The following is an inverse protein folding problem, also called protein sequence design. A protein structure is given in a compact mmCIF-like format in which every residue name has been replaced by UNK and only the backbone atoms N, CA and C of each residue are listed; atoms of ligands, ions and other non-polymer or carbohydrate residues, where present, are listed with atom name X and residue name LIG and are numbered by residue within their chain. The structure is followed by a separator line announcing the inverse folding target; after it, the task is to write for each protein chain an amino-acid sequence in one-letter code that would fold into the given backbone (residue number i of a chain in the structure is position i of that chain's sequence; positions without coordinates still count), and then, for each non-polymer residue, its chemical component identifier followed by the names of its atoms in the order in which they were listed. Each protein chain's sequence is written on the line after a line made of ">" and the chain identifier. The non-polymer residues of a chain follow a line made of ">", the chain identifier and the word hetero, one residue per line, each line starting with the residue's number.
data_IF_567874120410
#
_entry.id   IF_567874120410
#
_cell.length_a   1.000
_cell.length_b   1.000
_cell.length_c   1.000
_cell.angle_alpha   90.00
_cell.angle_beta   90.00
_cell.angle_gamma   90.00
#
_symmetry.space_group_name_H-M   'P 1'
#
loop_
_entity.id
_entity.type
_entity.pdbx_description
1 polymer ?
#
# COMPACT_ATOMS: atom_id res chain seq x y z
N UNK A 1 -31.04 19.07 56.67
CA UNK A 1 -32.27 19.54 56.02
C UNK A 1 -31.69 19.54 54.62
N UNK A 2 -32.39 18.73 53.63
CA UNK A 2 -31.87 18.62 52.27
C UNK A 2 -30.61 18.87 51.53
N UNK A 3 -30.26 18.21 50.69
CA UNK A 3 -29.26 17.51 49.28
C UNK A 3 -29.71 18.88 48.33
N UNK A 4 -28.65 19.18 47.63
CA UNK A 4 -28.86 19.54 45.91
C UNK A 4 -27.68 18.98 45.38
N UNK A 5 -27.83 18.24 44.44
CA UNK A 5 -26.54 17.68 43.76
C UNK A 5 -26.64 18.28 42.28
N UNK A 6 -25.32 18.81 41.96
CA UNK A 6 -24.87 19.56 40.20
C UNK A 6 -25.06 18.10 39.81
N UNK A 7 -25.22 17.99 38.80
CA UNK A 7 -25.60 17.15 37.57
C UNK A 7 -24.22 17.65 36.92
N UNK A 8 -23.22 17.21 36.63
CA UNK A 8 -22.26 17.53 35.45
C UNK A 8 -23.34 16.64 34.24
N UNK A 9 -23.27 17.45 33.11
CA UNK A 9 -23.67 17.09 32.47
C UNK A 9 -22.58 16.57 31.06
N UNK A 10 -22.37 15.56 30.48
CA UNK A 10 -21.16 14.89 29.97
C UNK A 10 -21.75 15.08 28.04
N UNK A 11 -21.28 16.13 27.99
CA UNK A 11 -21.86 16.20 26.10
C UNK A 11 -20.28 14.95 25.43
N UNK A 12 -20.85 13.66 25.65
CA UNK A 12 -20.05 13.08 24.39
C UNK A 12 -20.87 13.48 22.92
N UNK A 13 -20.01 14.08 22.29
CA UNK A 13 -20.49 14.50 20.80
C UNK A 13 -19.80 13.27 20.08
N UNK A 14 -20.63 12.47 19.68
CA UNK A 14 -20.25 11.29 18.65
C UNK A 14 -19.90 11.83 17.50
N UNK A 15 -18.81 12.22 17.26
CA UNK A 15 -18.90 12.71 15.57
C UNK A 15 -19.23 11.40 14.74
N UNK A 16 -20.07 12.12 13.76
CA UNK A 16 -20.74 11.14 12.73
C UNK A 16 -19.63 10.79 11.64
N UNK A 17 -19.00 9.85 11.25
CA UNK A 17 -18.38 9.46 10.50
C UNK A 17 -18.94 9.88 9.43
N UNK A 18 -18.97 11.04 8.70
CA UNK A 18 -19.27 11.38 7.26
C UNK A 18 -19.70 9.84 6.47
N UNK A 19 -21.01 10.28 5.78
CA UNK A 19 -20.99 9.00 4.44
C UNK A 19 -19.71 8.99 3.39
N UNK A 20 -19.79 7.90 3.45
CA UNK A 20 -18.91 7.95 2.04
C UNK A 20 -18.86 8.48 0.63
N UNK A 21 -17.96 9.26 0.30
CA UNK A 21 -18.50 9.55 -0.95
C UNK A 21 -19.35 8.35 -1.91
N UNK A 22 -20.21 9.37 -2.90
CA UNK A 22 -20.86 8.42 -3.89
C UNK A 22 -19.94 7.46 -4.30
N UNK A 23 -20.21 6.78 -4.86
CA UNK A 23 -19.17 5.34 -5.28
C UNK A 23 -18.97 6.03 -7.02
N UNK A 24 -17.94 6.12 -7.35
CA UNK A 24 -17.25 6.13 -7.97
C UNK A 24 -18.05 5.82 -9.43
N UNK A 25 -18.42 6.32 -11.04
CA UNK A 25 -18.39 5.95 -12.02
C UNK A 25 -17.93 4.76 -12.95
N UNK A 26 -18.43 3.35 -12.95
CA UNK A 26 -17.90 2.06 -13.62
C UNK A 26 -16.66 1.19 -12.23
N UNK A 27 -16.98 1.93 -11.01
CA UNK A 27 -16.05 1.51 -9.94
C UNK A 27 -16.80 -0.41 -9.51
N UNK A 28 -17.61 -0.34 -9.82
CA UNK A 28 -17.61 -2.16 -9.87
C UNK A 28 -17.31 -2.86 -10.96
N UNK A 29 -17.28 -2.32 -12.21
CA UNK A 29 -17.05 -2.75 -13.16
C UNK A 29 -15.37 -2.98 -13.56
N UNK A 30 -14.43 -1.97 -12.92
CA UNK A 30 -12.83 -1.89 -12.76
C UNK A 30 -13.49 -3.05 -11.75
N UNK A 31 -13.60 -3.25 -10.29
CA UNK A 31 -13.40 -4.31 -9.62
C UNK A 31 -13.18 -5.93 -10.18
N UNK A 32 -14.56 -5.72 -10.81
CA UNK A 32 -14.79 -7.00 -11.68
C UNK A 32 -13.76 -7.46 -12.82
N UNK A 33 -13.37 -6.12 -13.19
CA UNK A 33 -12.16 -5.86 -14.70
C UNK A 33 -10.70 -6.58 -13.88
N UNK A 34 -10.35 -6.06 -12.86
CA UNK A 34 -9.41 -6.43 -12.16
C UNK A 34 -9.04 -7.46 -11.48
N UNK A 35 -10.02 -8.02 -10.28
CA UNK A 35 -10.48 -8.73 -10.01
C UNK A 35 -11.10 -10.09 -9.95
N UNK A 36 -12.23 -10.07 -10.72
CA UNK A 36 -13.50 -10.48 -11.04
C UNK A 36 -13.02 -11.52 -12.21
N UNK A 37 -12.43 -11.00 -12.90
CA UNK A 37 -12.09 -11.77 -14.28
C UNK A 37 -11.18 -12.81 -13.69
N UNK A 38 -10.21 -12.94 -13.08
CA UNK A 38 -9.27 -14.08 -12.83
C UNK A 38 -9.91 -15.24 -11.99
N UNK A 39 -9.69 -16.54 -12.79
CA UNK A 39 -10.04 -17.93 -11.89
C UNK A 39 -8.84 -18.49 -11.56
N UNK A 40 -8.70 -19.70 -11.32
CA UNK A 40 -7.92 -20.56 -10.71
C UNK A 40 -7.09 -21.30 -12.09
N UNK A 41 -7.38 -21.11 -13.18
CA UNK A 41 -7.47 -21.80 -14.62
C UNK A 41 -6.75 -20.99 -15.67
N UNK A 42 -6.90 -19.47 -15.14
CA UNK A 42 -6.72 -18.24 -15.69
C UNK A 42 -4.77 -18.36 -15.62
N UNK A 43 -4.63 -18.08 -17.20
CA UNK A 43 -2.90 -17.80 -17.19
C UNK A 43 -3.09 -15.85 -17.11
N UNK A 44 -2.64 -15.25 -16.57
CA UNK A 44 -2.37 -13.91 -16.47
C UNK A 44 -2.27 -13.19 -16.73
N UNK A 45 -0.76 -13.97 -17.33
CA UNK A 45 -0.04 -13.09 -18.53
C UNK A 45 -0.73 -13.08 -19.69
N UNK A 46 -1.88 -13.56 -20.09
CA UNK A 46 -2.64 -13.70 -21.85
C UNK A 46 -3.79 -12.80 -21.15
N UNK A 47 -4.14 -11.92 -20.28
CA UNK A 47 -4.92 -11.03 -20.22
C UNK A 47 -4.77 -9.59 -20.38
N UNK A 48 -5.75 -9.22 -21.35
CA UNK A 48 -5.45 -7.82 -21.85
C UNK A 48 -6.17 -6.74 -20.24
N UNK A 49 -4.97 -6.02 -19.77
CA UNK A 49 -4.87 -5.41 -18.58
C UNK A 49 -5.82 -3.52 -18.84
N UNK A 50 -5.95 -3.56 -20.34
CA UNK A 50 -6.05 -2.35 -20.34
C UNK A 50 -7.91 -2.32 -20.61
N UNK A 51 -8.17 -0.93 -19.02
CA UNK A 51 -10.02 -0.22 -19.13
C UNK A 51 -9.84 0.17 -20.09
N UNK A 52 -11.05 0.41 -20.38
CA UNK A 52 -11.54 1.74 -21.53
C UNK A 52 -11.85 2.81 -20.88
N UNK A 53 -10.86 3.54 -20.40
CA UNK A 53 -11.08 5.25 -19.40
C UNK A 53 -10.04 5.92 -19.45
N UNK A 54 -10.47 7.16 -19.36
CA UNK A 54 -9.07 8.59 -19.10
C UNK A 54 -8.29 7.70 -18.26
N UNK A 55 -7.25 8.57 -18.63
CA UNK A 55 -6.30 8.17 -17.49
C UNK A 55 -6.31 8.87 -15.89
N UNK A 56 -6.96 10.11 -15.82
CA UNK A 56 -7.82 10.43 -15.00
C UNK A 56 -8.18 9.99 -14.47
N UNK A 57 -9.16 9.51 -14.82
CA UNK A 57 -10.19 8.34 -14.47
C UNK A 57 -10.16 7.16 -13.96
N UNK A 58 -8.77 6.41 -14.36
CA UNK A 58 -7.93 5.38 -14.15
C UNK A 58 -7.57 5.79 -12.56
N UNK A 59 -6.54 6.50 -12.60
CA UNK A 59 -6.10 6.99 -11.20
C UNK A 59 -7.12 6.72 -10.21
N UNK A 60 -8.35 7.75 -10.06
CA UNK A 60 -9.20 7.55 -8.98
C UNK A 60 -10.01 6.15 -8.95
N UNK A 61 -10.08 5.48 -9.85
CA UNK A 61 -10.57 4.21 -10.06
C UNK A 61 -9.88 3.31 -8.79
N UNK A 62 -7.90 3.70 -9.10
CA UNK A 62 -7.23 2.72 -8.49
C UNK A 62 -7.12 3.50 -6.83
N UNK A 63 -7.24 4.92 -6.58
CA UNK A 63 -6.80 5.37 -5.39
C UNK A 63 -7.88 4.94 -4.48
N UNK A 64 -9.66 4.59 -5.00
CA UNK A 64 -10.61 4.29 -4.42
C UNK A 64 -10.20 2.68 -4.39
N UNK A 65 -9.86 2.04 -4.88
CA UNK A 65 -9.25 0.32 -4.80
C UNK A 65 -8.55 0.27 -3.56
N UNK A 66 -7.29 1.02 -3.39
CA UNK A 66 -6.43 1.35 -2.40
C UNK A 66 -7.13 1.96 -0.93
N UNK A 67 -8.25 2.76 -1.32
CA UNK A 67 -8.45 3.18 0.20
C UNK A 67 -10.02 2.89 0.95
N UNK A 68 -10.57 1.36 0.19
CA UNK A 68 -11.32 0.67 0.08
C UNK A 68 -11.24 -0.54 0.33
N UNK A 69 -9.97 -1.15 0.24
CA UNK A 69 -9.31 -2.43 0.22
C UNK A 69 -9.57 -3.07 1.11
N UNK A 70 -9.68 -3.12 2.29
CA UNK A 70 -10.33 -3.85 3.48
C UNK A 70 -12.26 -4.14 3.10
N UNK A 71 -12.47 -3.22 2.52
CA UNK A 71 -14.09 -3.83 2.78
C UNK A 71 -14.46 -4.34 1.02
N UNK A 72 -13.71 -3.72 0.09
CA UNK A 72 -13.93 -4.04 -1.49
C UNK A 72 -12.91 -5.07 -1.92
N UNK A 73 -12.28 -5.53 -1.81
CA UNK A 73 -10.98 -6.62 -2.50
C UNK A 73 -11.43 -8.11 -1.19
N UNK A 74 -12.62 -8.11 0.35
CA UNK A 74 -12.68 -8.77 0.72
C UNK A 74 -13.49 -10.53 0.20
N UNK A 75 -14.58 -10.03 -1.02
CA UNK A 75 -15.15 -11.10 -1.96
C UNK A 75 -14.21 -12.07 -2.79
N UNK A 76 -12.66 -11.33 -3.14
CA UNK A 76 -11.72 -11.83 -3.65
C UNK A 76 -10.99 -12.13 -3.06
N UNK A 77 -10.83 -13.82 -3.81
CA UNK A 77 -9.46 -14.66 -3.09
C UNK A 77 -7.61 -13.90 -3.11
N UNK A 78 -6.84 -14.65 -2.29
CA UNK A 78 -5.48 -13.97 -2.22
C UNK A 78 -4.93 -14.05 -3.18
N UNK A 79 -5.47 -15.12 -4.52
CA UNK A 79 -4.69 -15.25 -5.64
C UNK A 79 -5.25 -14.27 -6.51
N UNK A 80 -6.86 -13.57 -6.66
CA UNK A 80 -7.60 -12.90 -7.28
C UNK A 80 -6.47 -11.27 -6.83
N UNK A 81 -6.77 -11.20 -5.30
CA UNK A 81 -6.12 -9.67 -5.01
C UNK A 81 -4.62 -9.53 -5.84
N UNK A 82 -3.76 -11.08 -5.20
CA UNK A 82 -2.57 -10.74 -5.91
C UNK A 82 -2.06 -10.77 -7.05
N UNK A 83 -2.58 -11.24 -8.10
CA UNK A 83 -2.63 -10.93 -9.53
C UNK A 83 -2.74 -9.21 -9.77
N UNK A 84 -4.16 -9.13 -9.10
CA UNK A 84 -4.58 -7.45 -9.61
C UNK A 84 -4.13 -6.50 -9.29
N UNK A 85 -3.01 -6.83 -7.95
CA UNK A 85 -2.27 -5.66 -7.54
C UNK A 85 -0.77 -5.52 -8.54
N UNK A 86 -0.30 -6.70 -8.76
CA UNK A 86 0.71 -7.14 -9.99
C UNK A 86 -0.09 -6.16 -11.31
N UNK A 87 -1.22 -6.63 -11.43
CA UNK A 87 -1.35 -5.69 -12.56
C UNK A 87 -1.97 -4.27 -12.82
N UNK A 88 -1.98 -3.89 -11.36
CA UNK A 88 -2.08 -2.26 -11.31
C UNK A 88 -0.54 -1.43 -10.82
N UNK A 89 0.19 -2.41 -10.28
CA UNK A 89 1.37 -1.79 -9.94
C UNK A 89 2.72 -1.71 -10.75
N UNK A 90 2.71 -3.20 -10.97
CA UNK A 90 4.21 -3.83 -11.60
C UNK A 90 4.13 -3.52 -13.05
N UNK A 91 5.19 -2.81 -13.61
CA UNK A 91 4.99 -2.41 -14.99
C UNK A 91 5.83 -3.70 -16.12
N UNK A 92 6.40 -4.65 -14.96
CA UNK A 92 6.58 -6.01 -15.92
C UNK A 92 5.57 -6.77 -16.07
N UNK A 93 4.54 -6.31 -15.68
CA UNK A 93 2.84 -7.20 -15.63
C UNK A 93 1.83 -6.62 -16.67
N UNK A 94 1.80 -5.52 -16.74
CA UNK A 94 1.14 -4.03 -17.56
C UNK A 94 1.09 -3.32 -17.07
N UNK A 95 0.63 -2.46 -18.38
CA UNK A 95 0.77 -0.76 -18.90
C UNK A 95 -0.13 -0.08 -17.95
N UNK A 96 -0.82 -0.76 -16.85
CA UNK A 96 -1.52 0.26 -15.96
C UNK A 96 -0.75 1.35 -15.32
N UNK A 97 0.41 0.70 -14.08
CA UNK A 97 1.41 1.73 -13.98
C UNK A 97 2.00 2.77 -14.52
N UNK A 98 2.01 1.94 -15.68
CA UNK A 98 2.69 3.63 -16.39
C UNK A 98 1.47 4.69 -17.18
N UNK A 99 -0.08 4.44 -17.29
CA UNK A 99 -0.66 5.44 -17.09
C UNK A 99 -0.94 6.33 -15.48
N UNK A 100 -0.77 5.26 -14.72
CA UNK A 100 -0.99 5.75 -13.24
C UNK A 100 0.47 7.00 -12.87
N UNK A 101 1.40 6.75 -13.55
CA UNK A 101 2.41 8.19 -13.41
C UNK A 101 3.06 9.00 -14.86
N UNK A 102 2.15 8.20 -15.89
CA UNK A 102 2.39 9.28 -16.69
C UNK A 102 1.19 10.48 -16.96
N UNK A 103 1.85 11.19 -18.62
CA UNK A 103 1.24 12.64 -18.51
C UNK A 103 -0.23 12.49 -18.25
N UNK A 104 -1.00 13.86 -18.14
CA UNK A 104 -2.28 14.25 -18.12
C UNK A 104 -3.00 13.89 -16.36
N UNK A 105 -1.77 13.23 -15.36
CA UNK A 105 -2.46 13.22 -13.99
C UNK A 105 -2.02 14.25 -13.03
N UNK A 106 -2.64 14.62 -12.47
CA UNK A 106 -2.87 16.12 -11.24
C UNK A 106 -1.99 15.98 -10.87
N UNK A 107 -1.19 16.95 -9.53
CA UNK A 107 -0.30 16.53 -8.54
C UNK A 107 -1.49 16.22 -7.47
N UNK A 108 -2.49 16.59 -7.37
CA UNK A 108 -3.64 16.25 -6.21
C UNK A 108 -3.63 14.62 -6.43
N UNK A 109 -3.95 14.45 -7.60
CA UNK A 109 -3.89 12.86 -7.65
C UNK A 109 -2.82 11.88 -8.05
N UNK A 110 -1.49 12.49 -8.13
CA UNK A 110 -0.44 11.40 -7.73
C UNK A 110 -0.15 11.39 -6.48
N UNK A 111 -0.34 12.59 -5.70
CA UNK A 111 -0.01 12.75 -3.88
C UNK A 111 -1.39 11.41 -3.19
N UNK A 112 -2.55 11.78 -3.88
CA UNK A 112 -3.84 10.74 -3.54
C UNK A 112 -3.24 9.45 -3.77
N UNK A 113 -2.77 9.16 -4.97
CA UNK A 113 -1.86 7.68 -4.78
C UNK A 113 -1.19 7.43 -4.15
N UNK A 114 -0.38 7.95 -3.97
CA UNK A 114 0.81 7.43 -3.19
C UNK A 114 0.22 7.38 -1.85
N UNK A 115 -0.71 7.85 -1.23
CA UNK A 115 -0.92 8.45 0.28
C UNK A 115 -2.13 6.82 0.54
N UNK A 116 -2.86 7.02 -0.29
CA UNK A 116 -3.84 5.59 -0.67
C UNK A 116 -3.13 3.91 -0.22
N UNK A 117 -2.07 3.96 -0.75
CA UNK A 117 -0.98 2.57 -0.70
C UNK A 117 -0.67 2.47 0.71
N UNK A 118 -0.81 3.36 2.04
CA UNK A 118 -1.16 3.19 3.34
C UNK A 118 -2.33 2.53 3.59
N UNK A 119 -3.64 2.93 3.31
CA UNK A 119 -4.60 1.72 3.51
C UNK A 119 -4.96 0.67 2.83
N UNK A 120 -3.88 0.33 1.52
CA UNK A 120 -4.20 -0.62 1.32
C UNK A 120 -2.83 -1.49 2.13
N UNK A 121 -1.72 -1.12 2.44
CA UNK A 121 -1.30 -1.77 3.69
C UNK A 121 -1.49 -2.03 5.03
N UNK A 122 -2.68 -1.20 5.35
CA UNK A 122 -3.10 -1.14 6.73
C UNK A 122 -4.40 -2.36 6.65
N UNK A 123 -5.35 -2.46 5.55
CA UNK A 123 -6.25 -2.96 5.54
C UNK A 123 -6.28 -3.59 4.85
N UNK A 124 -5.42 -3.75 3.58
CA UNK A 124 -5.77 -5.48 3.30
C UNK A 124 -4.25 -6.57 3.22
N UNK A 125 -3.03 -5.61 3.60
CA UNK A 125 -1.91 -6.95 3.17
C UNK A 125 -1.57 -7.10 4.55
N UNK A 126 -1.81 -5.89 5.81
CA UNK A 126 -1.56 -6.62 7.04
C UNK A 126 -2.38 -7.87 7.42
N UNK A 127 -3.62 -7.45 7.04
CA UNK A 127 -4.95 -8.90 7.69
C UNK A 127 -4.61 -9.91 6.69
N UNK A 128 -4.17 -9.92 5.22
CA UNK A 128 -4.15 -11.41 4.68
C UNK A 128 -2.51 -11.78 3.99
N UNK A 129 -1.34 -10.87 4.20
CA UNK A 129 -0.18 -11.85 4.00
C UNK A 129 0.35 -12.62 4.78
N UNK A 130 0.54 -13.77 4.76
CA UNK A 130 1.04 -14.25 6.41
C UNK A 130 2.38 -13.13 6.66
N UNK A 131 2.45 -13.50 8.20
CA UNK A 131 3.80 -12.81 8.20
C UNK A 131 5.16 -13.31 8.46
N UNK A 132 5.37 -13.63 7.32
CA UNK A 132 6.89 -14.65 6.86
C UNK A 132 7.63 -13.36 5.71
N UNK A 133 8.91 -13.37 6.24
CA UNK A 133 10.17 -12.52 5.37
C UNK A 133 10.52 -13.39 3.66
N UNK A 134 10.11 -12.50 2.82
CA UNK A 134 10.39 -12.54 1.67
C UNK A 134 12.18 -12.77 1.36
N UNK A 135 12.65 -12.26 1.84
CA UNK A 135 14.31 -12.31 1.78
C UNK A 135 14.85 -13.62 2.10
N UNK A 136 14.20 -14.02 2.90
CA UNK A 136 14.71 -15.39 3.45
C UNK A 136 13.71 -16.85 2.48
N UNK A 137 13.29 -16.42 1.75
CA UNK A 137 12.45 -17.42 1.33
C UNK A 137 11.53 -18.76 2.18
N UNK A 138 11.00 -17.80 3.33
CA UNK A 138 10.60 -18.53 4.69
C UNK A 138 9.17 -19.63 3.83
N UNK A 139 8.39 -19.39 2.77
CA UNK A 139 7.51 -19.73 2.32
C UNK A 139 7.15 -19.76 1.12
N UNK A 140 6.54 -19.73 0.19
CA UNK A 140 6.17 -19.90 -1.13
C UNK A 140 4.38 -19.75 -1.06
N UNK A 141 3.76 -20.14 0.16
CA UNK A 141 2.08 -21.11 0.32
C UNK A 141 1.02 -19.86 0.05
N UNK A 142 1.26 -18.73 -0.04
CA UNK A 142 0.58 -17.26 -0.12
C UNK A 142 0.61 -16.65 -1.57
N UNK A 143 -0.52 -16.83 -2.41
CA UNK A 143 0.04 -15.65 -3.53
C UNK A 143 0.20 -14.07 -3.27
N UNK A 144 0.10 -14.01 -2.21
CA UNK A 144 0.17 -12.21 -1.46
C UNK A 144 1.53 -12.31 -1.74
N UNK A 145 2.51 -12.95 -0.66
CA UNK A 145 3.74 -13.05 -0.26
C UNK A 145 4.59 -12.18 -1.54
N UNK A 146 4.55 -12.49 -2.70
CA UNK A 146 5.22 -11.83 -3.54
C UNK A 146 4.90 -10.68 -4.02
N UNK A 147 4.17 -10.47 -4.00
CA UNK A 147 3.23 -8.60 -4.44
C UNK A 147 3.48 -8.30 -3.19
N UNK A 148 4.10 -8.86 -2.16
CA UNK A 148 3.53 -7.76 -0.91
C UNK A 148 5.45 -7.52 -0.99
N UNK A 149 6.27 -8.42 -1.15
CA UNK A 149 7.65 -8.00 -1.14
C UNK A 149 8.24 -7.45 -2.20
N UNK A 150 8.00 -7.50 -3.22
CA UNK A 150 8.81 -6.96 -4.69
C UNK A 150 8.05 -5.89 -5.13
N UNK A 151 6.93 -4.87 -4.32
CA UNK A 151 6.40 -4.20 -4.59
C UNK A 151 6.98 -3.09 -5.08
N UNK A 152 8.41 -2.84 -4.36
CA UNK A 152 9.02 -1.09 -4.45
C UNK A 152 10.16 -2.10 -5.57
N UNK A 153 10.55 -2.89 -6.04
CA UNK A 153 11.35 -3.64 -6.72
C UNK A 153 11.46 -3.26 -8.58
N UNK A 154 9.80 -3.28 -8.86
CA UNK A 154 9.12 -3.30 -9.61
C UNK A 154 7.74 -2.36 -10.13
N UNK A 155 7.64 -1.40 -8.92
CA UNK A 155 6.37 -0.29 -9.17
C UNK A 155 7.42 1.34 -10.05
N UNK A 156 7.32 1.61 -10.46
CA UNK A 156 8.12 2.67 -10.92
C UNK A 156 7.42 3.98 -9.85
N UNK A 157 6.80 4.06 -8.52
CA UNK A 157 5.37 5.31 -8.45
C UNK A 157 7.00 5.97 -7.24
N UNK A 158 7.88 5.09 -6.83
CA UNK A 158 8.82 5.27 -6.32
C UNK A 158 10.04 6.45 -6.90
N UNK A 159 10.03 6.70 -8.02
CA UNK A 159 10.53 7.31 -9.15
C UNK A 159 9.72 8.27 -9.32
N UNK A 160 8.54 8.67 -9.60
CA UNK A 160 7.43 9.61 -9.40
C UNK A 160 7.44 10.02 -8.18
N UNK A 161 7.67 9.75 -7.29
CA UNK A 161 7.70 10.29 -5.72
C UNK A 161 8.82 11.20 -5.62
N UNK A 162 10.07 11.06 -5.65
CA UNK A 162 11.39 11.74 -6.38
C UNK A 162 11.34 12.98 -7.33
N UNK A 163 10.61 12.83 -8.14
CA UNK A 163 10.69 13.77 -8.97
C UNK A 163 10.24 15.58 -8.04
N UNK A 164 9.28 15.44 -6.81
CA UNK A 164 9.33 16.38 -6.26
C UNK A 164 9.26 16.00 -4.54
N UNK A 165 9.75 17.23 -3.76
CA UNK A 165 9.79 17.12 -2.19
C UNK A 165 8.65 16.64 -1.55
N UNK A 166 7.30 17.06 -1.89
CA UNK A 166 6.09 16.79 -1.52
C UNK A 166 5.57 15.06 -1.58
N UNK A 167 5.56 14.27 -2.86
CA UNK A 167 5.73 13.70 -3.43
C UNK A 167 6.66 12.36 -2.63
N UNK A 168 7.80 12.80 -2.00
CA UNK A 168 8.87 11.96 -1.81
C UNK A 168 8.40 12.05 0.13
N UNK A 169 8.17 12.88 0.33
CA UNK A 169 7.85 13.38 1.74
C UNK A 169 6.20 12.27 1.66
N UNK A 170 5.26 12.29 1.10
CA UNK A 170 4.03 11.05 1.03
C UNK A 170 4.53 9.93 0.99
N UNK A 171 5.78 9.62 0.12
CA UNK A 171 5.68 8.07 0.36
C UNK A 171 6.51 7.38 1.23
N UNK A 172 7.61 8.44 1.66
CA UNK A 172 8.20 7.94 3.19
C UNK A 172 7.04 7.89 3.90
N UNK A 173 6.04 9.06 4.17
CA UNK A 173 5.35 8.66 5.24
C UNK A 173 4.48 7.49 5.27
N UNK A 174 4.13 7.14 3.54
CA UNK A 174 3.58 5.57 3.60
C UNK A 174 4.48 4.31 4.41
N UNK A 175 5.28 4.70 3.79
CA UNK A 175 6.49 3.42 3.87
C UNK A 175 6.63 3.26 6.03
N UNK A 176 6.50 4.65 6.75
CA UNK A 176 6.66 5.15 7.62
C UNK A 176 5.71 4.44 8.81
N UNK A 177 4.30 4.44 8.06
CA UNK A 177 2.92 3.64 8.67
C UNK A 177 3.03 2.26 8.21
N UNK A 178 3.43 2.04 7.21
CA UNK A 178 3.71 0.58 7.07
C UNK A 178 4.26 -0.18 8.38
N UNK A 179 5.92 0.42 8.55
CA UNK A 179 6.62 0.02 9.48
C UNK A 179 6.11 -0.12 11.21
N UNK A 180 4.77 0.46 10.93
CA UNK A 180 4.36 0.77 12.37
C UNK A 180 3.51 -0.55 12.74
N UNK A 181 3.08 -1.63 11.76
CA UNK A 181 2.00 -2.61 11.45
C UNK A 181 2.71 -3.43 12.14
N UNK A 182 1.59 -4.99 12.81
CA UNK A 182 2.41 -5.74 13.57
C UNK A 182 2.60 -7.04 12.75
N UNK A 183 2.15 -6.41 11.19
CA UNK A 183 2.79 -7.58 9.89
C UNK A 183 4.41 -7.73 9.58
N UNK A 184 4.60 -8.68 9.87
CA UNK A 184 6.19 -8.68 9.82
C UNK A 184 6.71 -8.44 7.62
N UNK A 185 5.91 -9.33 6.90
CA UNK A 185 5.56 -8.87 5.56
C UNK A 185 5.63 -7.37 5.18
N UNK A 186 4.62 -6.92 6.09
CA UNK A 186 4.30 -5.10 5.50
C UNK A 186 5.46 -4.47 6.25
N UNK A 187 6.20 -4.87 7.10
CA UNK A 187 7.05 -4.39 7.47
C UNK A 187 8.41 -4.36 7.01
N UNK A 188 8.65 -5.50 6.03
CA UNK A 188 9.71 -5.82 5.79
C UNK A 188 9.72 -5.01 4.09
N UNK A 189 8.61 -5.46 3.52
CA UNK A 189 8.28 -4.16 2.41
C UNK A 189 8.54 -3.18 2.69
N UNK A 190 7.94 -2.50 3.87
CA UNK A 190 8.18 -0.99 4.05
C UNK A 190 10.10 -0.55 3.86
N UNK A 191 10.60 -1.65 4.75
CA UNK A 191 12.28 -1.05 4.88
C UNK A 191 12.76 -1.57 3.25
N UNK A 192 12.25 -2.81 2.50
CA UNK A 192 12.68 -2.81 1.39
C UNK A 192 12.62 -1.20 0.39
N UNK A 193 11.21 -0.85 0.52
CA UNK A 193 11.02 0.49 -0.20
C UNK A 193 11.83 2.05 0.46
N UNK A 194 11.99 1.71 1.79
CA UNK A 194 12.98 2.96 2.24
C UNK A 194 14.28 2.69 2.16
N UNK A 195 14.69 1.56 1.42
CA UNK A 195 16.24 0.93 1.27
C UNK A 195 16.57 1.63 -0.60
N UNK A 196 15.67 0.98 -1.42
CA UNK A 196 15.74 2.10 -2.63
C UNK A 196 15.46 3.46 -2.49
N UNK A 197 15.21 4.13 -1.83
CA UNK A 197 15.37 5.58 -1.41
C UNK A 197 16.89 6.04 -0.60
N UNK A 198 16.98 4.90 0.01
CA UNK A 198 17.93 5.14 1.04
C UNK A 198 19.57 5.28 0.21
N UNK A 199 19.34 4.18 -0.76
CA UNK A 199 20.33 3.87 -1.88
C UNK A 199 20.12 5.09 -2.63
N UNK A 200 19.18 6.22 -3.36
CA UNK A 200 19.36 6.99 -3.61
C UNK A 200 19.78 8.39 -2.98
N UNK A 201 20.50 8.21 -1.26
CA UNK A 201 20.59 9.05 -0.84
C UNK A 201 19.55 10.21 0.00
N UNK A 202 18.17 10.21 0.21
CA UNK A 202 17.59 10.46 0.18
C UNK A 202 17.58 10.33 2.02
N UNK A 203 17.71 11.50 2.68
CA UNK A 203 18.08 11.16 4.09
C UNK A 203 17.06 10.95 4.93
N UNK A 204 15.68 11.27 4.67
CA UNK A 204 14.64 11.21 5.06
C UNK A 204 14.21 9.74 5.00
N UNK A 205 14.40 8.80 4.21
CA UNK A 205 14.04 7.37 4.17
C UNK A 205 14.99 6.67 5.37
N UNK A 206 16.05 6.97 5.78
CA UNK A 206 17.80 6.60 6.83
C UNK A 206 16.78 7.12 8.09
N UNK A 207 16.24 8.48 7.76
CA UNK A 207 15.67 8.69 9.33
C UNK A 207 14.40 8.19 9.94
N UNK A 208 13.79 7.75 8.48
CA UNK A 208 12.44 6.61 9.24
C UNK A 208 13.08 5.42 9.77
N UNK A 209 14.26 4.64 8.90
CA UNK A 209 14.83 3.53 9.47
C UNK A 209 14.99 3.43 11.10
N UNK A 210 15.97 4.98 11.18
CA UNK A 210 16.98 4.70 12.18
C UNK A 210 15.25 4.96 13.86
N UNK A 211 14.66 6.03 12.98
CA UNK A 211 13.39 6.18 14.19
C UNK A 211 12.53 4.61 14.65
N UNK A 212 12.65 3.73 13.54
CA UNK A 212 12.29 2.74 13.72
C UNK A 212 12.97 1.14 14.84
N UNK A 213 14.23 1.72 14.04
CA UNK A 213 15.55 0.68 14.97
C UNK A 213 15.38 1.34 16.19
N UNK A 214 15.16 2.79 16.75
CA UNK A 214 15.45 3.07 17.83
C UNK A 214 14.27 2.77 19.14
N UNK A 215 12.53 2.53 18.48
CA UNK A 215 11.47 2.76 18.72
C UNK A 215 10.55 0.92 19.44
N UNK A 216 12.16 0.01 19.33
CA UNK A 216 11.25 -1.45 18.86
C UNK A 216 11.79 -2.57 19.40
N UNK A 217 12.27 -2.65 20.45
CA UNK A 217 12.67 -3.63 21.34
C UNK A 217 13.04 -5.52 21.11
N UNK A 218 11.66 -5.34 20.46
CA UNK A 218 10.98 -6.90 20.25
C UNK A 218 10.42 -7.22 19.20
N UNK A 219 11.42 -6.81 18.31
CA UNK A 219 11.30 -6.95 16.78
C UNK A 219 12.03 -8.65 16.66
N UNK A 220 11.51 -9.10 15.59
CA UNK A 220 12.90 -10.46 14.95
C UNK A 220 13.66 -9.81 14.74
N UNK A 221 15.01 -10.70 15.25
CA UNK A 221 16.58 -10.42 14.70
C UNK A 221 16.93 -10.15 13.06
N UNK A 222 16.06 -11.05 12.30
CA UNK A 222 15.96 -10.96 11.03
C UNK A 222 15.81 -9.76 10.48
N UNK A 223 14.75 -8.91 10.85
CA UNK A 223 14.12 -7.98 10.45
C UNK A 223 14.75 -6.64 11.11
N UNK A 224 15.36 -6.74 12.33
CA UNK A 224 16.47 -5.88 12.24
C UNK A 224 17.83 -5.91 11.74
N UNK A 225 18.82 -7.06 11.32
CA UNK A 225 19.60 -6.98 10.34
C UNK A 225 18.92 -6.59 9.01
N UNK A 226 17.50 -7.13 8.52
CA UNK A 226 17.15 -6.53 7.03
C UNK A 226 17.31 -5.00 7.09
N UNK A 227 16.63 -4.75 8.26
CA UNK A 227 16.63 -2.96 8.54
C UNK A 227 18.20 -2.03 8.43
N UNK A 228 19.14 -2.37 9.40
CA UNK A 228 20.38 -2.11 9.24
C UNK A 228 20.95 -2.17 7.90
N UNK A 229 20.96 -3.02 6.86
CA UNK A 229 21.14 -3.27 5.38
C UNK A 229 19.97 -2.07 4.62
N UNK A 230 18.80 -2.07 4.58
CA UNK A 230 18.42 -1.51 4.23
C UNK A 230 18.51 0.50 4.06
N UNK A 231 18.74 0.51 5.71
CA UNK A 231 19.38 1.99 5.82
C UNK A 231 21.15 2.66 4.98
N UNK A 232 21.67 1.48 4.35
CA UNK A 232 22.47 1.74 3.62
C UNK A 232 22.37 1.04 1.95
N UNK A 233 21.19 1.41 1.76
CA UNK A 233 20.69 0.96 0.19
C UNK A 233 20.46 -0.53 -0.27
N UNK A 234 21.16 -1.10 1.30
CA UNK A 234 21.78 -2.82 0.56
C UNK A 234 20.63 -3.54 0.54
N UNK A 235 19.34 -3.67 -0.23
CA UNK A 235 18.44 -4.75 0.00
C UNK A 235 18.44 -5.56 -0.91
N UNK A 236 17.86 -6.80 -0.95
CA UNK A 236 17.81 -8.05 -1.76
C UNK A 236 16.50 -8.67 -2.73
#
# INVERSE_FOLDING_TARGET
>A
MKRSVGKNGSGGGTARRASPPAPLPRYEEWLGFIFGRIDEASDPWRLMWAFDVSPPELVDLVIATFERSGGDLQPYTDRQVAIGLQAIMFNNFSSVVDVLIGPGITEPQRLALIRSIATLYRECLAERSPPVLGHLSETRSSPLEFPTYMMWDVTPIDVMARETPERLEALVAVLADALSLANDACVESALHGLGHLSGSRVVMARTAIDDWLAGRPDVRPELIAYAERARTGCIQ
#
